data_IF_828036870928
#
_entry.id   IF_828036870928
#
_cell.length_a   1.000
_cell.length_b   1.000
_cell.length_c   1.000
_cell.angle_alpha   90.00
_cell.angle_beta   90.00
_cell.angle_gamma   90.00
#
_symmetry.space_group_name_H-M   'P 1'
#
loop_
_entity.id
_entity.type
_entity.pdbx_description
1 polymer ?
#
# COMPACT_ATOMS: atom_id res chain seq x y z
N UNK A 1 16.26 -6.72 11.92
CA UNK A 1 17.17 -6.36 10.29
C UNK A 1 16.25 -5.11 9.57
N UNK A 2 17.17 -4.11 9.79
CA UNK A 2 16.53 -2.86 9.14
C UNK A 2 17.20 -3.57 7.62
N UNK A 3 15.73 -4.05 6.91
CA UNK A 3 16.43 -4.37 5.55
C UNK A 3 16.27 -3.15 4.64
N UNK A 4 17.65 -2.87 4.37
CA UNK A 4 17.34 -0.75 3.50
C UNK A 4 16.23 -1.33 2.23
N UNK A 5 16.36 0.00 1.77
CA UNK A 5 15.22 0.28 0.76
C UNK A 5 14.98 -0.89 -0.52
N UNK A 6 14.58 -1.55 -0.93
CA UNK A 6 13.98 -2.35 -1.79
C UNK A 6 15.25 -1.79 -2.89
N UNK A 7 15.96 -2.80 -3.55
CA UNK A 7 16.43 -2.28 -4.95
C UNK A 7 15.79 -1.77 -5.98
N UNK A 8 14.11 -2.91 -6.22
CA UNK A 8 13.23 -2.54 -7.41
C UNK A 8 11.97 -2.31 -5.95
N UNK A 9 11.18 -1.40 -6.70
CA UNK A 9 9.49 -1.54 -6.10
C UNK A 9 9.09 -1.82 -7.43
N UNK A 10 7.75 -2.68 -6.68
CA UNK A 10 6.91 -3.18 -7.73
C UNK A 10 5.68 -2.53 -7.77
N UNK A 11 5.46 -1.39 -8.76
CA UNK A 11 3.74 -1.21 -8.51
C UNK A 11 2.67 -2.01 -7.79
N UNK A 12 2.29 -1.37 -6.94
CA UNK A 12 1.30 -2.66 -5.95
C UNK A 12 -0.02 -2.48 -6.98
N UNK A 13 -0.73 -0.93 -7.16
CA UNK A 13 -2.04 -0.92 -7.71
C UNK A 13 -2.21 0.80 -7.43
N UNK A 14 -3.36 1.47 -7.11
CA UNK A 14 -4.02 2.85 -7.31
C UNK A 14 -4.93 2.41 -5.84
N UNK A 15 -4.75 3.83 -5.38
CA UNK A 15 -5.60 4.42 -4.03
C UNK A 15 -6.96 4.76 -4.55
N UNK A 16 -7.64 3.67 -3.72
CA UNK A 16 -9.48 4.16 -3.91
C UNK A 16 -10.19 5.07 -2.64
N UNK A 17 -10.00 4.71 -0.93
CA UNK A 17 -10.17 5.09 0.00
C UNK A 17 -9.08 5.69 0.76
N UNK A 18 -9.88 6.62 1.75
CA UNK A 18 -9.21 6.47 3.32
C UNK A 18 -10.37 6.18 4.44
N UNK A 19 -10.04 5.08 4.78
CA UNK A 19 -10.70 4.62 5.86
C UNK A 19 -9.78 4.41 7.62
N UNK A 20 -10.77 5.81 8.21
CA UNK A 20 -9.89 6.21 9.59
C UNK A 20 -8.29 6.80 9.04
N UNK A 21 -7.56 5.82 9.94
CA UNK A 21 -6.04 6.39 9.54
C UNK A 21 -5.13 5.38 8.63
N UNK A 22 -6.18 4.51 8.32
CA UNK A 22 -5.52 3.59 6.75
C UNK A 22 -6.15 3.98 5.63
N UNK A 23 -5.67 3.50 4.74
CA UNK A 23 -5.48 3.67 3.25
C UNK A 23 -6.03 2.51 2.91
N UNK A 24 -7.16 2.31 1.66
CA UNK A 24 -7.55 1.07 1.28
C UNK A 24 -6.93 0.97 -0.37
N UNK A 25 -6.41 0.50 -0.95
CA UNK A 25 -5.60 0.33 -2.58
C UNK A 25 -5.94 -0.62 -3.24
N UNK A 26 -6.70 -0.65 -4.31
CA UNK A 26 -6.92 -1.57 -5.44
C UNK A 26 -5.37 -1.90 -6.11
N UNK A 27 -5.59 -3.88 -6.00
CA UNK A 27 -4.33 -4.24 -6.34
C UNK A 27 -4.04 -4.61 -7.67
N UNK A 28 -3.26 -3.90 -8.73
CA UNK A 28 -2.92 -3.96 -10.42
C UNK A 28 -2.13 -5.10 -10.62
N UNK A 29 -1.39 -6.08 -9.41
CA UNK A 29 -0.27 -7.19 -9.79
C UNK A 29 -0.97 -8.46 -9.67
N UNK A 30 -0.80 -9.25 -10.64
CA UNK A 30 -1.33 -10.90 -10.49
C UNK A 30 -0.82 -11.48 -9.78
N UNK A 31 1.06 -10.98 -8.73
CA UNK A 31 1.32 -11.77 -7.09
C UNK A 31 0.52 -10.92 -6.54
N UNK A 32 -0.24 -11.76 -5.72
CA UNK A 32 -0.61 -11.66 -4.51
C UNK A 32 0.63 -10.83 -3.49
N UNK A 33 0.54 -9.76 -2.68
CA UNK A 33 1.56 -9.61 -2.12
C UNK A 33 1.73 -10.45 -0.58
N UNK A 34 2.27 -10.10 0.01
CA UNK A 34 2.75 -10.30 1.66
C UNK A 34 2.02 -9.81 2.96
N UNK A 35 1.53 -10.35 4.03
CA UNK A 35 1.08 -9.27 5.59
C UNK A 35 2.76 -8.48 6.14
N UNK A 36 2.68 -7.01 5.85
CA UNK A 36 3.26 -6.23 6.57
C UNK A 36 4.57 -5.82 5.82
N UNK A 37 4.32 -5.71 4.00
CA UNK A 37 5.19 -5.63 3.09
C UNK A 37 4.86 -4.26 3.15
N UNK A 38 6.43 -3.31 3.08
CA UNK A 38 6.27 -2.19 2.64
C UNK A 38 5.87 -1.24 2.13
N UNK A 39 5.11 -0.10 2.32
CA UNK A 39 4.84 -0.08 0.78
C UNK A 39 5.45 1.75 0.68
N UNK A 40 5.74 2.17 -0.50
CA UNK A 40 6.54 2.94 -0.45
C UNK A 40 5.82 4.12 -1.66
N UNK A 41 6.09 5.05 -2.07
CA UNK A 41 5.41 5.97 -3.22
C UNK A 41 6.65 6.21 -4.11
N UNK A 42 6.38 6.29 -5.03
CA UNK A 42 7.19 6.43 -6.18
C UNK A 42 8.65 7.11 -5.88
N UNK A 43 8.96 8.19 -5.05
CA UNK A 43 10.27 8.53 -4.25
C UNK A 43 10.66 7.91 -3.84
N UNK A 44 10.45 6.60 -3.71
CA UNK A 44 11.19 5.32 -2.66
C UNK A 44 10.85 5.80 -0.92
N UNK A 45 9.62 6.79 -0.21
CA UNK A 45 9.51 7.06 0.92
C UNK A 45 8.57 6.32 1.31
N UNK A 46 9.10 5.12 2.23
CA UNK A 46 8.07 4.49 2.72
C UNK A 46 6.76 5.35 3.61
N UNK A 47 5.24 4.61 3.47
CA UNK A 47 4.41 5.42 3.76
C UNK A 47 3.91 4.48 4.99
N UNK A 48 3.71 3.04 4.88
CA UNK A 48 3.03 2.00 5.75
C UNK A 48 3.19 0.85 5.49
N UNK A 49 2.96 -0.17 5.64
CA UNK A 49 2.64 -1.35 5.23
C UNK A 49 1.37 -2.07 5.16
N UNK A 50 1.55 -3.27 4.08
CA UNK A 50 0.36 -4.15 4.19
C UNK A 50 -0.66 -4.66 5.32
N UNK A 51 -1.71 -4.05 5.96
CA UNK A 51 -2.15 -4.94 6.65
C UNK A 51 -3.01 -5.90 6.75
N UNK A 52 -4.33 -5.63 5.56
CA UNK A 52 -5.16 -7.05 5.00
C UNK A 52 -5.75 -7.24 3.76
N UNK A 53 -5.75 -8.19 3.59
CA UNK A 53 -5.62 -8.79 2.18
C UNK A 53 -7.23 -8.91 1.91
N UNK A 54 -7.95 -8.75 1.13
CA UNK A 54 -9.41 -8.72 1.17
C UNK A 54 -10.10 -8.78 -0.41
N UNK A 55 -11.21 -9.35 -0.60
CA UNK A 55 -11.39 -9.51 -2.07
C UNK A 55 -11.63 -10.98 -2.73
N UNK A 56 -11.40 -11.00 -3.61
CA UNK A 56 -11.90 -11.88 -4.51
C UNK A 56 -9.97 -12.69 -5.06
N UNK A 57 -9.86 -13.37 -5.41
CA UNK A 57 -8.16 -13.63 -6.14
C UNK A 57 -7.84 -12.66 -7.02
N UNK A 58 -8.54 -12.50 -7.99
CA UNK A 58 -8.37 -12.13 -9.29
C UNK A 58 -9.10 -10.77 -9.16
N UNK A 59 -9.53 -10.46 -8.38
CA UNK A 59 -10.21 -8.67 -7.66
C UNK A 59 -10.14 -8.50 -6.34
N UNK A 60 -8.90 -8.12 -5.65
CA UNK A 60 -8.83 -7.54 -4.69
C UNK A 60 -8.16 -6.24 -4.10
N UNK A 61 -8.12 -6.06 -2.85
CA UNK A 61 -8.10 -4.76 -2.43
C UNK A 61 -7.31 -4.87 -0.90
N UNK A 62 -6.24 -4.33 -0.89
CA UNK A 62 -5.48 -3.88 0.49
C UNK A 62 -5.75 -3.00 1.32
N UNK A 63 -6.11 -3.53 2.80
CA UNK A 63 -5.38 -2.32 3.87
C UNK A 63 -4.34 -1.81 3.42
N UNK A 64 -3.92 -0.69 4.09
CA UNK A 64 -2.39 -0.13 4.25
C UNK A 64 -2.09 0.68 5.59
N UNK A 65 -1.75 -0.33 6.53
CA UNK A 65 -1.34 0.82 7.75
C UNK A 65 -0.53 1.75 7.78
N UNK A 66 -0.82 2.97 8.00
CA UNK A 66 0.08 3.96 7.42
C UNK A 66 1.19 4.59 8.50
N UNK A 67 2.44 5.02 8.47
CA UNK A 67 3.01 5.13 9.54
C UNK A 67 2.62 6.47 10.54
N UNK A 68 2.66 6.65 11.34
CA UNK A 68 2.84 7.92 12.36
C UNK A 68 2.92 8.87 11.56
N UNK A 69 3.87 8.95 11.05
CA UNK A 69 3.81 10.81 10.00
C UNK A 69 3.30 10.84 8.59
N UNK A 70 2.30 9.74 8.57
CA UNK A 70 1.70 9.87 7.23
C UNK A 70 0.32 10.09 7.37
N UNK A 71 -0.53 11.08 7.35
CA UNK A 71 -1.69 11.12 7.55
C UNK A 71 -2.97 10.57 6.11
N UNK A 72 -3.76 9.57 6.25
CA UNK A 72 -4.32 9.04 5.19
C UNK A 72 -5.34 10.24 4.33
N UNK A 73 -5.77 11.04 4.57
CA UNK A 73 -6.38 12.40 4.38
C UNK A 73 -5.43 12.98 3.09
N UNK A 74 -3.97 12.70 3.18
CA UNK A 74 -3.69 13.60 2.13
C UNK A 74 -3.14 12.56 0.68
N UNK A 75 -3.69 11.80 0.49
CA UNK A 75 -3.90 11.04 -0.60
C UNK A 75 -5.02 11.13 -1.23
N UNK A 76 -4.89 11.59 -2.88
CA UNK A 76 -5.73 11.79 -3.89
C UNK A 76 -6.02 10.53 -4.27
N UNK A 77 -7.78 10.44 -4.86
CA UNK A 77 -7.68 9.54 -5.97
C UNK A 77 -7.41 8.98 -6.60
N UNK A 78 -6.76 7.68 -7.16
CA UNK A 78 -6.53 7.29 -8.39
C UNK A 78 -4.50 7.49 -8.28
N UNK A 79 -4.06 7.75 -7.61
CA UNK A 79 -2.66 8.15 -6.91
C UNK A 79 -2.02 5.88 -6.76
N UNK A 80 -0.58 6.03 -7.26
CA UNK A 80 -0.23 4.82 -7.77
C UNK A 80 1.00 4.60 -6.87
#
# INVERSE_FOLDING_TARGET
FDQGPPETVTPLGHFEWTVQDDVVAKVDIEQVPYFNAPIYTENKQQIGKIDEIFGNIRDYYVSIKLSDNVKAASFEKDVK
#
